data_IF_151306293999
#
_entry.id   IF_151306293999
#
_cell.length_a   1.000
_cell.length_b   1.000
_cell.length_c   1.000
_cell.angle_alpha   90.00
_cell.angle_beta   90.00
_cell.angle_gamma   90.00
#
_symmetry.space_group_name_H-M   'P 1'
#
loop_
_entity.id
_entity.type
_entity.pdbx_description
1 polymer ?
#
# COMPACT_ATOMS: atom_id res chain seq x y z
N UNK A 1 12.05 40.26 -6.08
CA UNK A 1 11.69 39.89 -4.30
C UNK A 1 10.66 40.03 -3.76
N UNK A 2 10.44 38.90 -3.06
CA UNK A 2 9.08 38.96 -2.49
C UNK A 2 8.50 39.87 -1.34
N UNK A 3 7.37 40.06 -0.73
CA UNK A 3 7.02 41.00 0.07
C UNK A 3 7.63 40.90 0.92
N UNK A 4 7.09 42.02 2.14
CA UNK A 4 8.03 41.79 3.42
C UNK A 4 7.16 40.37 4.03
N UNK A 5 7.82 39.71 4.48
CA UNK A 5 7.16 38.27 5.28
C UNK A 5 5.93 38.50 6.15
N UNK A 6 5.07 37.81 6.57
CA UNK A 6 4.28 37.93 7.53
C UNK A 6 4.92 37.71 9.23
N UNK A 7 4.24 37.88 9.89
CA UNK A 7 4.97 37.77 11.33
C UNK A 7 4.38 36.35 11.86
N UNK A 8 5.30 35.16 12.13
CA UNK A 8 4.60 33.57 12.49
C UNK A 8 5.24 33.58 13.73
N UNK A 9 5.37 34.33 15.04
CA UNK A 9 5.80 34.00 16.23
C UNK A 9 5.14 32.08 16.34
N UNK A 10 4.36 31.50 16.34
CA UNK A 10 3.85 30.35 16.83
C UNK A 10 4.74 29.36 15.87
N UNK A 11 5.15 29.42 14.62
CA UNK A 11 5.63 28.80 13.51
C UNK A 11 7.29 29.03 13.84
N UNK A 12 7.41 30.34 14.46
CA UNK A 12 9.07 30.40 14.36
C UNK A 12 9.74 29.53 15.48
N UNK A 13 8.75 29.05 16.14
CA UNK A 13 9.11 28.14 17.21
C UNK A 13 9.46 26.93 17.19
N UNK A 14 9.03 26.39 15.80
CA UNK A 14 8.93 25.20 15.49
C UNK A 14 10.56 25.14 14.17
N UNK A 15 10.97 26.14 14.16
CA UNK A 15 12.35 26.33 13.94
C UNK A 15 13.70 25.58 14.60
N UNK A 16 13.30 25.31 16.22
CA UNK A 16 13.99 25.16 17.26
C UNK A 16 13.92 23.52 17.02
N UNK A 17 15.10 22.91 17.74
CA UNK A 17 14.99 21.52 17.93
C UNK A 17 16.29 20.73 16.88
N UNK A 18 16.30 19.45 16.81
CA UNK A 18 17.53 18.52 15.68
C UNK A 18 16.41 18.72 14.50
N UNK A 19 15.51 18.21 14.51
CA UNK A 19 14.64 17.64 13.45
C UNK A 19 14.54 18.80 12.47
N UNK A 20 14.58 18.18 10.91
CA UNK A 20 14.17 18.98 10.18
C UNK A 20 13.28 20.01 9.72
N UNK A 21 13.10 21.26 10.45
CA UNK A 21 11.96 22.21 10.62
C UNK A 21 11.58 22.44 9.09
N UNK A 22 10.31 21.68 8.68
CA UNK A 22 9.29 22.26 7.29
C UNK A 22 9.19 23.58 7.39
N UNK A 23 9.17 24.65 8.65
CA UNK A 23 8.71 25.52 8.48
C UNK A 23 10.12 26.29 8.44
N UNK A 24 10.93 26.50 8.90
CA UNK A 24 12.58 27.06 7.55
C UNK A 24 12.62 26.59 5.96
N UNK A 25 12.35 25.25 5.77
CA UNK A 25 12.08 25.19 4.29
C UNK A 25 11.05 26.11 3.87
N UNK A 26 9.62 26.68 4.31
CA UNK A 26 8.85 27.68 3.43
C UNK A 26 9.11 28.90 3.75
N UNK A 27 9.75 29.03 5.09
CA UNK A 27 10.48 30.38 4.90
C UNK A 27 11.45 30.69 3.98
N UNK A 28 12.64 29.85 3.79
CA UNK A 28 13.41 29.68 2.67
C UNK A 28 13.17 30.33 1.63
N UNK A 29 11.95 29.43 0.91
CA UNK A 29 10.98 29.26 -0.09
C UNK A 29 10.09 30.69 -0.75
N UNK A 30 9.67 31.39 0.56
CA UNK A 30 9.08 32.58 1.02
C UNK A 30 10.07 33.66 0.73
N UNK A 31 10.67 33.63 0.76
CA UNK A 31 11.84 34.74 0.31
C UNK A 31 12.00 34.85 -1.14
N UNK A 32 11.36 34.25 -2.04
CA UNK A 32 11.41 34.65 -3.58
C UNK A 32 10.19 34.64 -4.26
N UNK A 33 9.22 33.50 -3.25
CA UNK A 33 8.00 33.17 -3.32
C UNK A 33 7.10 33.67 -2.61
N UNK A 34 5.97 35.33 -3.06
CA UNK A 34 5.08 35.58 -2.08
C UNK A 34 3.36 34.79 -2.27
N UNK A 35 3.67 33.71 -3.14
CA UNK A 35 2.36 32.60 -2.96
C UNK A 35 2.92 31.83 -1.35
N UNK A 36 4.33 31.44 -1.13
CA UNK A 36 4.38 30.95 -0.34
C UNK A 36 4.20 31.50 1.22
N UNK A 37 4.95 32.89 0.82
CA UNK A 37 4.41 33.86 2.25
C UNK A 37 3.06 33.73 3.05
N UNK A 38 1.97 33.81 1.39
CA UNK A 38 1.30 33.86 2.06
C UNK A 38 0.19 32.69 2.71
N UNK A 39 0.90 31.35 2.10
CA UNK A 39 0.87 29.94 2.67
C UNK A 39 1.32 30.11 4.28
N UNK A 40 2.22 30.94 4.65
CA UNK A 40 2.77 30.63 6.15
C UNK A 40 1.90 31.71 6.67
N UNK A 41 1.19 33.16 6.49
CA UNK A 41 0.49 33.48 6.82
C UNK A 41 -1.15 33.08 7.24
N UNK A 42 -1.28 32.25 6.61
CA UNK A 42 -2.41 31.19 6.57
C UNK A 42 -2.26 29.73 7.25
N UNK A 43 -1.51 29.39 7.42
CA UNK A 43 -1.18 28.61 8.65
C UNK A 43 -0.62 29.04 9.95
N UNK A 44 0.25 30.46 9.79
CA UNK A 44 -0.03 30.47 11.58
C UNK A 44 -1.22 31.19 11.74
N UNK A 45 -2.18 31.77 11.25
CA UNK A 45 -3.77 31.80 11.45
C UNK A 45 -4.06 30.26 12.37
N UNK A 46 -3.93 29.20 11.61
CA UNK A 46 -4.48 28.05 11.87
C UNK A 46 -4.14 27.71 12.88
N UNK A 47 -2.70 27.76 13.52
CA UNK A 47 -1.94 27.47 15.20
C UNK A 47 -2.40 28.34 15.81
N UNK A 48 -3.38 29.56 15.68
CA UNK A 48 -3.76 30.40 16.39
C UNK A 48 -4.87 29.93 16.60
N UNK A 49 -5.47 29.92 16.00
CA UNK A 49 -7.12 29.63 15.22
C UNK A 49 -7.63 28.14 16.38
N UNK A 50 -6.79 27.46 16.08
CA UNK A 50 -6.30 25.91 16.01
C UNK A 50 -7.65 25.31 14.89
N UNK A 51 -7.94 25.87 13.50
CA UNK A 51 -8.35 25.99 12.20
C UNK A 51 -8.28 25.33 11.30
N UNK A 52 -8.72 24.62 10.32
CA UNK A 52 -7.94 24.81 9.06
C UNK A 52 -9.24 25.70 8.24
N UNK A 53 -8.63 26.68 7.25
CA UNK A 53 -9.40 27.08 6.46
C UNK A 53 -9.11 26.91 5.32
N UNK A 54 -9.33 25.45 4.89
CA UNK A 54 -9.40 25.58 3.22
C UNK A 54 -10.55 24.59 2.89
N UNK A 55 -11.59 25.41 2.39
CA UNK A 55 -12.52 24.29 1.63
C UNK A 55 -12.27 23.45 -0.10
N UNK A 56 -12.86 22.11 0.13
CA UNK A 56 -12.97 21.96 -0.92
C UNK A 56 -13.50 22.45 -2.54
N UNK A 57 -13.37 21.87 -3.56
CA UNK A 57 -13.73 22.44 -5.11
C UNK A 57 -13.77 21.55 -5.90
N UNK A 58 -13.86 21.95 -7.33
CA UNK A 58 -14.04 21.48 -8.77
C UNK A 58 -12.92 21.84 -9.55
N UNK A 59 -11.49 21.48 -9.87
CA UNK A 59 -10.87 21.51 -10.74
C UNK A 59 -9.63 20.51 -11.44
N UNK A 60 -9.55 20.34 -12.32
CA UNK A 60 -9.04 19.26 -13.05
C UNK A 60 -8.46 19.64 -14.19
N UNK A 61 -8.06 18.42 -14.58
CA UNK A 61 -7.23 18.76 -16.82
C UNK A 61 -8.16 18.16 -17.59
N UNK A 62 -8.03 18.56 -18.67
CA UNK A 62 -8.87 18.01 -19.86
C UNK A 62 -8.58 16.70 -19.83
N UNK A 63 -9.70 15.81 -20.18
CA UNK A 63 -9.81 14.27 -20.14
C UNK A 63 -9.70 13.46 -19.12
N UNK A 64 -9.66 14.08 -17.76
CA UNK A 64 -9.51 12.93 -16.37
C UNK A 64 -10.39 13.91 -15.46
N UNK A 65 -11.03 12.78 -14.78
CA UNK A 65 -12.08 13.28 -13.50
C UNK A 65 -11.39 13.40 -12.11
N UNK A 66 -10.33 12.86 -12.64
CA UNK A 66 -9.62 13.06 -10.95
C UNK A 66 -7.36 13.17 -11.08
N UNK A 67 -7.20 13.37 -10.31
CA UNK A 67 -5.69 13.60 -10.02
C UNK A 67 -5.66 14.91 -9.55
N UNK A 68 -6.25 15.97 -9.51
CA UNK A 68 -6.10 17.33 -9.02
C UNK A 68 -6.90 17.53 -7.49
N UNK A 69 -6.09 17.32 -6.18
CA UNK A 69 -7.10 18.07 -5.19
C UNK A 69 -7.80 19.54 -4.97
N UNK A 70 -8.16 20.26 -5.76
CA UNK A 70 -8.38 21.60 -5.53
C UNK A 70 -8.62 21.97 -3.99
N UNK A 71 -8.25 23.21 -3.92
CA UNK A 71 -8.35 23.95 -2.78
C UNK A 71 -8.13 25.38 -2.76
N UNK A 72 -9.39 26.20 -1.60
CA UNK A 72 -9.73 27.70 -1.65
C UNK A 72 -9.67 27.84 -0.42
N UNK A 73 -9.13 28.71 0.46
CA UNK A 73 -9.22 29.68 1.09
C UNK A 73 -10.60 29.92 1.79
N UNK A 74 -11.14 29.61 3.11
CA UNK A 74 -11.78 30.15 3.73
C UNK A 74 -11.77 31.27 4.41
N UNK A 75 -10.14 31.66 5.06
CA UNK A 75 -9.90 32.80 5.73
C UNK A 75 -10.13 34.11 4.68
N UNK A 76 -10.98 34.68 5.01
CA UNK A 76 -11.41 35.93 4.49
C UNK A 76 -11.57 36.86 5.35
N UNK A 77 -11.53 38.61 4.70
CA UNK A 77 -12.00 39.75 5.32
C UNK A 77 -13.57 40.02 5.66
N UNK A 78 -13.76 40.93 6.50
CA UNK A 78 -15.21 41.75 6.26
C UNK A 78 -15.78 41.96 4.69
N UNK A 79 -14.95 41.83 3.97
CA UNK A 79 -15.43 42.32 2.55
C UNK A 79 -15.46 40.65 1.57
N UNK A 80 -15.44 39.82 2.11
CA UNK A 80 -15.61 38.42 1.59
C UNK A 80 -14.75 38.28 0.78
N UNK A 81 -13.21 38.83 0.75
CA UNK A 81 -11.76 38.67 0.52
C UNK A 81 -10.92 38.23 0.82
N UNK A 82 -10.12 37.01 0.40
CA UNK A 82 -8.93 36.09 0.94
C UNK A 82 -7.60 37.28 1.77
N UNK A 83 -7.70 36.86 3.10
CA UNK A 83 -6.90 37.47 3.67
C UNK A 83 -5.55 37.57 3.17
N UNK A 84 -4.92 36.78 2.53
CA UNK A 84 -3.75 35.83 2.17
C UNK A 84 -4.40 36.20 0.40
N UNK A 85 -4.39 37.03 -0.32
CA UNK A 85 -4.11 36.31 -2.04
C UNK A 85 -3.75 35.37 -2.66
N UNK A 86 -2.52 35.63 -2.16
CA UNK A 86 -1.77 34.34 -3.41
C UNK A 86 -1.88 33.09 -2.99
N UNK A 87 -2.48 32.93 -1.64
CA UNK A 87 -3.05 31.84 -0.79
C UNK A 87 -4.44 31.61 -1.56
N UNK A 88 -5.01 32.39 -1.75
CA UNK A 88 -6.32 32.31 -2.47
C UNK A 88 -6.69 30.62 -2.63
N UNK A 89 -6.03 30.05 -3.84
CA UNK A 89 -6.08 29.22 -4.35
C UNK A 89 -4.66 28.06 -3.88
N UNK A 90 -5.05 26.75 -3.43
CA UNK A 90 -3.40 25.92 -3.31
C UNK A 90 -3.75 24.84 -3.76
N UNK A 91 -4.23 24.43 -4.89
CA UNK A 91 -4.52 23.16 -5.17
C UNK A 91 -3.53 22.31 -5.34
N UNK A 92 -3.12 20.93 -5.50
CA UNK A 92 -2.16 19.80 -5.69
C UNK A 92 -2.36 19.01 -6.19
N UNK A 93 -1.64 18.20 -7.15
CA UNK A 93 -1.13 17.78 -8.83
C UNK A 93 -1.20 16.34 -7.94
N UNK A 94 -1.43 15.51 -7.78
CA UNK A 94 -0.98 14.08 -7.34
C UNK A 94 -0.12 13.45 -8.58
N UNK A 95 1.06 13.04 -8.81
CA UNK A 95 1.60 12.47 -10.32
C UNK A 95 1.91 11.54 -9.50
N UNK A 96 2.02 9.94 -10.29
CA UNK A 96 2.45 8.94 -10.44
C UNK A 96 3.90 8.79 -9.91
N UNK A 97 4.09 8.15 -8.87
CA UNK A 97 5.59 7.60 -8.57
C UNK A 97 6.01 6.17 -9.45
N UNK A 98 7.65 6.39 -10.05
CA UNK A 98 7.64 5.07 -10.29
C UNK A 98 7.55 4.23 -9.10
N UNK A 99 7.56 2.57 -9.61
CA UNK A 99 7.71 1.55 -8.86
C UNK A 99 9.19 1.78 -7.64
N UNK A 100 8.59 1.28 -6.44
CA UNK A 100 9.95 1.67 -5.50
C UNK A 100 10.31 2.94 -5.29
N UNK A 101 9.73 4.34 -5.94
CA UNK A 101 10.10 5.23 -5.50
C UNK A 101 11.54 5.60 -5.87
N UNK A 102 12.46 5.02 -7.51
CA UNK A 102 13.62 5.39 -7.76
C UNK A 102 13.68 6.38 -8.85
N UNK A 103 14.76 7.12 -8.58
CA UNK A 103 14.28 8.56 -9.48
C UNK A 103 16.27 8.56 -9.96
N UNK A 104 16.39 9.11 -10.53
CA UNK A 104 17.75 9.98 -11.01
C UNK A 104 17.55 11.39 -10.56
N UNK A 105 19.07 11.93 -10.47
CA UNK A 105 18.74 13.69 -10.28
C UNK A 105 18.46 14.48 -11.70
N UNK A 106 18.40 13.84 -12.40
CA UNK A 106 17.73 14.97 -13.50
C UNK A 106 16.18 14.93 -13.84
N UNK A 107 15.43 13.94 -13.56
CA UNK A 107 14.49 14.32 -13.68
C UNK A 107 14.12 14.78 -12.22
N UNK A 108 14.50 15.13 -10.89
CA UNK A 108 14.38 15.47 -9.72
C UNK A 108 14.26 17.24 -10.10
N UNK A 109 15.31 17.43 -10.78
CA UNK A 109 15.65 18.70 -11.30
C UNK A 109 14.38 19.22 -11.95
N UNK A 110 14.28 18.79 -13.10
CA UNK A 110 13.28 19.23 -14.15
C UNK A 110 11.94 19.12 -13.68
N UNK A 111 11.58 18.03 -12.61
CA UNK A 111 9.93 18.28 -11.69
C UNK A 111 10.37 20.10 -11.21
N UNK A 112 11.42 20.46 -10.49
CA UNK A 112 11.55 21.07 -9.72
C UNK A 112 11.21 22.56 -10.61
N UNK A 113 11.87 22.36 -11.89
CA UNK A 113 12.05 23.73 -13.14
C UNK A 113 10.46 23.61 -13.33
N UNK A 114 9.90 22.75 -13.32
CA UNK A 114 8.75 22.77 -13.77
C UNK A 114 7.89 23.42 -12.72
N UNK A 115 7.72 23.00 -11.43
CA UNK A 115 6.80 23.51 -10.30
C UNK A 115 7.11 24.91 -10.42
N UNK A 116 8.78 25.37 -10.14
CA UNK A 116 8.83 26.74 -9.87
C UNK A 116 7.74 27.77 -10.48
N UNK A 117 7.84 27.26 -12.29
CA UNK A 117 7.27 27.71 -13.08
C UNK A 117 5.90 28.23 -12.79
N UNK A 118 4.85 26.83 -12.68
CA UNK A 118 3.55 26.43 -12.70
C UNK A 118 2.88 26.41 -11.10
N UNK A 119 3.51 26.47 -9.75
CA UNK A 119 3.19 25.89 -8.50
C UNK A 119 3.69 26.88 -7.35
N UNK A 120 3.47 26.49 -6.08
CA UNK A 120 4.37 26.85 -5.12
C UNK A 120 5.78 26.83 -5.19
N UNK A 121 6.49 25.66 -5.41
CA UNK A 121 7.83 25.29 -5.33
C UNK A 121 7.86 24.45 -4.47
N UNK A 122 6.16 24.13 -3.44
CA UNK A 122 6.46 22.92 -2.89
C UNK A 122 6.12 21.73 -3.34
N UNK A 123 6.82 20.57 -2.94
CA UNK A 123 6.77 19.55 -3.77
C UNK A 123 6.94 18.27 -2.54
N UNK A 124 6.17 17.50 -2.02
CA UNK A 124 6.38 16.47 -1.40
C UNK A 124 6.21 15.15 -1.79
N UNK A 125 7.50 14.75 -1.59
CA UNK A 125 7.85 13.19 -1.60
C UNK A 125 7.92 12.30 -0.34
N UNK A 126 6.86 11.77 -0.15
CA UNK A 126 5.26 11.15 -0.76
C UNK A 126 4.11 11.28 -0.07
N UNK A 127 3.12 11.16 -0.98
CA UNK A 127 1.63 10.73 -0.24
C UNK A 127 1.82 9.43 0.19
N UNK A 128 0.89 9.65 1.01
CA UNK A 128 0.66 7.93 1.58
C UNK A 128 -0.13 6.85 0.80
N UNK A 129 -0.29 7.23 -0.97
CA UNK A 129 -1.23 6.58 -1.57
C UNK A 129 0.29 5.77 -2.48
N UNK A 130 1.08 6.45 -2.32
CA UNK A 130 2.37 6.90 -3.31
C UNK A 130 2.79 8.02 -4.15
N UNK A 131 1.57 8.69 -4.40
CA UNK A 131 2.03 10.00 -5.19
C UNK A 131 2.85 11.29 -5.14
N UNK A 132 3.79 11.67 -5.88
CA UNK A 132 4.23 12.88 -5.76
C UNK A 132 3.36 14.04 -5.77
N UNK A 133 3.47 14.51 -4.70
CA UNK A 133 2.51 15.97 -4.51
C UNK A 133 3.05 16.93 -4.85
N UNK A 134 2.68 17.31 -6.11
CA UNK A 134 2.78 19.29 -6.81
C UNK A 134 1.78 19.29 -5.70
N UNK A 135 2.52 20.84 -4.31
CA UNK A 135 1.39 20.75 -3.90
C UNK A 135 1.57 22.73 -4.05
N UNK A 136 0.15 23.43 -4.79
CA UNK A 136 -0.20 24.44 -4.63
C UNK A 136 0.13 25.25 -5.89
N UNK A 137 -1.03 24.92 -6.89
CA UNK A 137 -1.11 25.90 -7.89
C UNK A 137 -2.45 26.40 -8.04
N UNK A 138 -2.81 27.48 -8.81
CA UNK A 138 -3.41 28.14 -8.95
C UNK A 138 -4.67 27.41 -10.16
N UNK A 139 -5.88 27.57 -10.26
CA UNK A 139 -6.05 27.13 -11.63
C UNK A 139 -6.41 26.88 -12.74
N UNK A 140 -5.50 28.41 -13.01
CA UNK A 140 -5.41 28.50 -14.40
C UNK A 140 -3.67 28.41 -15.01
N UNK A 141 -3.34 27.46 -13.65
CA UNK A 141 -1.52 26.72 -13.95
C UNK A 141 -2.29 25.09 -14.03
N UNK A 142 -3.47 24.70 -13.47
CA UNK A 142 -2.96 23.14 -13.15
C UNK A 142 -2.59 22.79 -14.64
N UNK A 143 -3.67 23.17 -15.71
CA UNK A 143 -3.13 22.39 -17.02
C UNK A 143 -1.96 22.74 -17.21
N UNK A 144 -1.14 24.05 -17.58
CA UNK A 144 0.38 23.73 -17.83
C UNK A 144 1.03 23.19 -17.36
N UNK A 145 0.69 23.01 -15.75
CA UNK A 145 1.46 21.95 -14.95
C UNK A 145 1.78 20.63 -15.62
N UNK A 146 0.65 20.12 -15.87
CA UNK A 146 0.23 19.02 -16.20
C UNK A 146 0.86 18.38 -17.44
N UNK A 147 0.48 19.23 -18.29
CA UNK A 147 1.26 19.30 -19.18
C UNK A 147 2.62 18.77 -19.95
N UNK A 148 3.41 19.70 -19.36
CA UNK A 148 4.63 19.79 -19.10
C UNK A 148 5.14 18.51 -17.91
N UNK A 149 4.56 18.02 -17.05
CA UNK A 149 4.70 16.61 -16.49
C UNK A 149 4.42 15.63 -17.23
N UNK A 150 3.61 15.73 -18.00
CA UNK A 150 2.96 14.38 -18.79
C UNK A 150 4.34 14.25 -19.96
N UNK A 151 4.51 15.49 -20.30
CA UNK A 151 5.95 15.64 -21.79
C UNK A 151 7.19 14.99 -21.28
N UNK A 152 7.08 15.28 -19.74
CA UNK A 152 8.28 14.50 -19.00
C UNK A 152 8.57 13.15 -18.80
N UNK A 153 7.29 12.52 -18.91
CA UNK A 153 6.40 11.57 -19.05
C UNK A 153 5.92 10.48 -17.52
N UNK A 154 5.49 11.39 -16.76
CA UNK A 154 4.69 11.33 -15.67
C UNK A 154 3.15 11.80 -15.73
N UNK A 155 2.21 11.22 -15.47
CA UNK A 155 0.92 10.93 -15.58
C UNK A 155 0.20 11.14 -13.92
N UNK A 156 -0.94 11.91 -13.98
CA UNK A 156 -1.06 12.15 -12.88
C UNK A 156 -2.08 10.74 -12.31
N UNK A 157 -2.05 10.66 -10.63
CA UNK A 157 -2.49 9.55 -10.45
C UNK A 157 -4.19 9.41 -9.93
N UNK A 158 -4.48 8.79 -9.54
CA UNK A 158 -5.88 8.57 -8.91
C UNK A 158 -6.11 9.34 -7.99
N UNK A 159 -7.41 9.90 -8.05
CA UNK A 159 -8.43 10.83 -6.78
C UNK A 159 -9.81 10.18 -7.07
N UNK A 160 -10.75 10.59 -5.76
CA UNK A 160 -12.17 10.05 -6.27
C UNK A 160 -12.56 8.87 -5.73
N UNK A 161 -14.02 8.71 -6.76
CA UNK A 161 -14.29 6.78 -6.92
C UNK A 161 -13.82 6.19 -7.72
N UNK A 162 -12.59 5.94 -7.40
CA UNK A 162 -11.26 5.42 -8.99
C UNK A 162 -10.65 4.43 -8.36
N UNK A 163 -10.00 3.92 -9.19
CA UNK A 163 -8.57 3.38 -9.12
C UNK A 163 -7.49 4.58 -8.17
N UNK A 164 -6.84 3.94 -7.02
CA UNK A 164 -6.27 5.22 -6.64
C UNK A 164 -4.32 4.48 -6.65
N UNK A 165 -3.43 5.77 -7.20
CA UNK A 165 -2.02 5.54 -7.43
C UNK A 165 -1.70 4.05 -6.68
N UNK A 166 -0.56 3.13 -6.99
CA UNK A 166 -0.53 2.07 -5.89
C UNK A 166 1.14 2.17 -6.08
N UNK A 167 1.98 1.44 -5.00
CA UNK A 167 3.03 1.51 -4.45
C UNK A 167 3.67 -0.06 -4.51
N UNK A 168 4.48 -0.01 -4.58
CA UNK A 168 5.81 -1.35 -4.46
C UNK A 168 6.59 -0.80 -3.00
N UNK A 169 7.34 -2.00 -2.81
CA UNK A 169 8.12 -1.65 -1.68
C UNK A 169 9.21 -1.64 -3.00
N UNK A 170 10.98 -1.96 -1.91
CA UNK A 170 11.68 -1.78 -2.77
C UNK A 170 12.01 -2.94 -3.95
N UNK A 171 11.62 -4.15 -2.76
CA UNK A 171 11.81 -5.17 -3.41
C UNK A 171 13.01 -5.79 -4.29
N UNK A 172 12.38 -5.97 -5.08
CA UNK A 172 13.80 -7.07 -5.91
C UNK A 172 14.84 -6.25 -6.37
N UNK A 173 14.49 -4.86 -6.28
CA UNK A 173 15.59 -4.04 -7.00
C UNK A 173 17.23 -4.25 -5.92
N UNK A 174 16.63 -4.26 -4.34
CA UNK A 174 17.74 -3.91 -2.87
C UNK A 174 16.88 -4.72 -2.20
N UNK A 175 16.13 -5.97 -2.08
CA UNK A 175 16.07 -6.67 -0.84
C UNK A 175 15.81 -8.07 -1.42
N UNK A 176 17.19 -8.86 -1.07
CA UNK A 176 17.24 -10.47 -0.66
C UNK A 176 16.16 -11.02 -0.42
N UNK A 177 14.92 -10.44 0.22
CA UNK A 177 13.56 -11.38 0.97
C UNK A 177 12.75 -11.40 -0.09
N UNK A 178 12.67 -10.49 -1.40
CA UNK A 178 11.71 -10.27 -2.16
C UNK A 178 11.64 -11.86 -3.06
N UNK A 179 10.00 -11.86 -2.65
CA UNK A 179 9.58 -13.36 -3.77
C UNK A 179 9.10 -13.25 -5.27
N UNK A 180 8.96 -12.02 -5.70
CA UNK A 180 8.60 -11.64 -6.88
C UNK A 180 9.36 -10.55 -7.61
N UNK A 181 8.91 -10.06 -8.88
CA UNK A 181 9.45 -8.64 -9.21
C UNK A 181 7.85 -7.66 -9.08
N UNK A 182 8.38 -7.17 -8.15
CA UNK A 182 7.14 -5.96 -7.14
C UNK A 182 7.07 -4.69 -8.46
N UNK A 183 8.15 -4.37 -8.92
CA UNK A 183 8.24 -3.64 -10.18
C UNK A 183 6.98 -3.88 -11.27
N UNK A 184 8.03 -5.40 -11.64
CA UNK A 184 6.86 -5.79 -13.03
C UNK A 184 5.16 -5.47 -12.71
N UNK A 185 5.03 -6.50 -11.63
CA UNK A 185 3.90 -6.43 -11.30
C UNK A 185 2.95 -4.85 -10.75
N UNK A 186 3.95 -4.21 -10.65
CA UNK A 186 3.11 -2.74 -10.12
C UNK A 186 2.75 -2.02 -11.48
N UNK A 187 3.86 -2.07 -12.12
CA UNK A 187 3.22 -1.25 -13.50
C UNK A 187 2.55 -2.10 -14.92
N UNK A 188 2.54 -3.51 -14.66
CA UNK A 188 1.43 -4.48 -15.49
C UNK A 188 0.16 -4.08 -15.05
N UNK A 189 -0.10 -3.92 -13.77
CA UNK A 189 -1.09 -4.15 -13.24
C UNK A 189 -1.66 -2.62 -12.94
N UNK A 190 -1.13 -1.54 -13.17
CA UNK A 190 -1.33 -0.20 -12.76
C UNK A 190 -1.54 0.27 -14.39
N UNK A 191 -1.17 0.33 -15.52
CA UNK A 191 -1.03 0.31 -17.00
C UNK A 191 -1.99 -0.04 -17.07
N UNK A 192 -2.56 -1.53 -16.67
CA UNK A 192 -3.82 -1.62 -17.14
C UNK A 192 -5.31 -1.05 -16.93
N UNK A 193 -5.25 -0.96 -15.47
CA UNK A 193 -6.47 0.22 -14.86
C UNK A 193 -6.22 1.84 -15.23
N UNK A 194 -5.23 2.25 -15.99
CA UNK A 194 -5.07 3.68 -16.36
C UNK A 194 -6.29 4.58 -16.26
N UNK A 195 -7.33 4.13 -17.12
CA UNK A 195 -8.80 4.31 -17.40
C UNK A 195 -9.48 4.81 -16.39
N UNK A 196 -9.76 3.71 -14.91
CA UNK A 196 -10.17 3.81 -13.81
C UNK A 196 -9.16 4.36 -13.10
N UNK A 197 -8.14 4.96 -13.11
CA UNK A 197 -7.27 5.78 -12.14
C UNK A 197 -8.05 7.25 -12.35
N UNK A 198 -8.00 7.59 -13.96
CA UNK A 198 -7.90 9.01 -14.25
C UNK A 198 -9.98 9.37 -14.38
N UNK A 199 -10.47 8.28 -14.91
CA UNK A 199 -12.11 8.38 -14.78
C UNK A 199 -12.90 7.71 -14.26
N UNK A 200 -13.05 8.27 -13.09
CA UNK A 200 -14.04 7.75 -11.69
C UNK A 200 -15.08 7.57 -12.07
N UNK A 201 -15.67 5.92 -11.93
CA UNK A 201 -16.91 5.20 -12.49
C UNK A 201 -16.90 4.49 -11.49
N UNK A 202 -16.13 3.81 -10.32
CA UNK A 202 -16.67 3.23 -9.37
C UNK A 202 -17.55 4.04 -8.23
N UNK A 203 -17.95 2.92 -7.24
CA UNK A 203 -18.90 3.26 -6.37
C UNK A 203 -18.15 4.01 -5.43
N UNK A 204 -16.87 3.49 -4.86
CA UNK A 204 -15.95 4.35 -3.87
C UNK A 204 -14.70 3.81 -4.55
N UNK A 205 -13.30 4.39 -3.79
CA UNK A 205 -12.20 4.21 -4.27
C UNK A 205 -11.45 2.41 -3.66
N UNK A 206 -10.62 2.32 -4.67
CA UNK A 206 -10.16 1.00 -5.00
C UNK A 206 -8.29 1.45 -4.77
N UNK A 207 -7.70 0.03 -4.52
CA UNK A 207 -6.06 0.77 -4.17
C UNK A 207 -5.75 -0.84 -4.35
N UNK A 208 -4.45 -0.49 -5.37
CA UNK A 208 -3.35 -1.74 -5.26
C UNK A 208 -2.52 -1.87 -4.72
N UNK A 209 -1.84 -2.31 -3.91
CA UNK A 209 -0.81 -2.46 -3.44
C UNK A 209 0.57 -3.81 -3.38
N UNK A 210 1.51 -3.68 -3.25
CA UNK A 210 2.87 -5.07 -3.67
C UNK A 210 4.20 -5.00 -3.12
N UNK A 211 4.00 -5.78 -2.25
CA UNK A 211 5.16 -6.05 -0.92
C UNK A 211 5.43 -7.84 -1.71
N UNK A 212 7.08 -7.30 -1.57
CA UNK A 212 7.75 -8.82 -2.02
C UNK A 212 7.85 -10.01 -0.87
N UNK A 213 7.59 -9.78 0.67
CA UNK A 213 7.39 -10.63 1.17
C UNK A 213 6.65 -10.34 2.44
N UNK A 214 6.50 -11.41 3.52
CA UNK A 214 5.26 -11.25 4.47
C UNK A 214 5.45 -10.00 5.47
N UNK A 215 7.13 -9.68 5.20
CA UNK A 215 7.42 -7.91 6.17
C UNK A 215 6.65 -7.12 6.00
N UNK A 216 6.31 -7.14 4.21
CA UNK A 216 4.96 -5.87 3.75
C UNK A 216 5.24 -4.52 4.69
N UNK A 217 6.68 -4.31 3.77
CA UNK A 217 7.01 -2.99 3.73
C UNK A 217 6.07 -1.94 2.88
N UNK A 218 5.13 -2.32 2.32
CA UNK A 218 4.18 -1.30 1.49
C UNK A 218 3.10 -1.32 2.36
N UNK A 219 2.84 -1.62 3.39
CA UNK A 219 1.69 -2.14 4.23
C UNK A 219 0.58 -2.28 3.14
N UNK A 220 0.45 -3.37 2.40
CA UNK A 220 -0.53 -3.19 1.78
C UNK A 220 -1.73 -4.11 2.17
N UNK A 221 -1.27 -5.03 2.94
CA UNK A 221 -2.55 -5.86 3.05
C UNK A 221 -3.48 -5.18 4.91
N UNK A 222 -3.21 -3.85 4.73
CA UNK A 222 -3.86 -2.57 5.66
C UNK A 222 -4.05 -1.75 4.86
N UNK A 223 -3.70 -1.20 3.15
CA UNK A 223 -3.55 -0.01 2.94
C UNK A 223 -3.99 0.06 1.39
N UNK A 224 -4.80 -1.08 0.91
CA UNK A 224 -4.90 -1.32 -0.26
C UNK A 224 -6.23 -2.56 0.20
N UNK A 225 -7.19 -2.44 -1.21
CA UNK A 225 -8.27 -2.73 -1.33
C UNK A 225 -7.86 -4.50 -1.99
N UNK A 226 -6.75 -4.29 -3.00
CA UNK A 226 -5.88 -5.54 -3.55
C UNK A 226 -4.78 -5.77 -3.09
N UNK A 227 -4.62 -6.15 -1.98
CA UNK A 227 -3.02 -6.55 -1.93
C UNK A 227 -2.29 -8.03 -2.41
N UNK A 228 -0.65 -7.64 -2.76
CA UNK A 228 0.01 -8.65 -3.63
C UNK A 228 0.73 -8.58 -2.62
N UNK A 229 0.66 -10.01 -1.75
CA UNK A 229 2.45 -10.16 -0.62
C UNK A 229 3.01 -11.23 -1.15
N UNK A 230 4.53 -11.08 -1.34
CA UNK A 230 5.11 -12.44 -2.06
C UNK A 230 5.47 -13.45 -0.53
N UNK A 231 5.72 -14.84 -1.27
CA UNK A 231 5.47 -15.84 -0.23
C UNK A 231 6.45 -16.81 -1.42
N UNK A 232 6.33 -18.14 -0.83
CA UNK A 232 7.32 -19.38 -0.96
C UNK A 232 6.56 -20.62 -0.94
N UNK A 233 6.60 -20.98 -1.18
CA UNK A 233 6.09 -23.20 -1.37
C UNK A 233 6.84 -23.71 -1.01
N UNK A 234 8.18 -23.95 -1.09
CA UNK A 234 8.86 -24.86 -1.00
C UNK A 234 10.08 -24.61 0.28
N UNK A 235 10.95 -25.11 0.55
CA UNK A 235 11.60 -25.13 1.90
C UNK A 235 12.43 -23.93 1.97
N UNK A 236 13.27 -23.15 3.61
CA UNK A 236 13.88 -22.43 3.68
C UNK A 236 15.03 -23.11 3.16
N UNK A 237 15.88 -21.74 2.65
CA UNK A 237 17.46 -22.19 2.12
C UNK A 237 18.13 -22.01 3.52
N UNK A 238 19.47 -22.57 3.74
CA UNK A 238 20.28 -22.95 4.64
C UNK A 238 21.73 -22.08 4.53
N UNK A 239 22.62 -21.48 5.03
CA UNK A 239 23.73 -21.17 4.76
C UNK A 239 24.44 -21.53 6.47
N UNK A 240 25.75 -22.75 6.40
CA UNK A 240 26.30 -22.70 7.70
C UNK A 240 27.62 -21.86 7.85
N UNK A 241 28.17 -21.23 6.93
CA UNK A 241 28.98 -20.05 7.07
C UNK A 241 28.58 -19.41 7.80
N UNK A 242 27.34 -18.80 6.95
CA UNK A 242 26.58 -17.48 7.89
C UNK A 242 25.95 -17.90 8.70
N UNK A 243 25.39 -18.95 9.45
CA UNK A 243 24.52 -19.32 10.48
C UNK A 243 25.98 -19.45 11.79
N UNK A 244 27.46 -20.27 10.89
CA UNK A 244 28.30 -20.26 12.43
C UNK A 244 28.71 -18.50 12.53
N UNK A 245 28.65 -17.72 11.57
CA UNK A 245 29.18 -15.87 11.66
C UNK A 245 28.38 -15.73 12.60
N UNK A 246 26.76 -15.77 12.53
CA UNK A 246 25.67 -15.16 13.24
C UNK A 246 25.57 -15.92 14.83
N UNK A 247 26.04 -16.83 15.06
CA UNK A 247 26.21 -18.02 16.27
C UNK A 247 27.40 -17.08 16.86
N UNK A 248 28.39 -17.32 16.45
CA UNK A 248 29.97 -16.96 17.34
C UNK A 248 29.67 -15.19 17.66
N UNK A 249 28.72 -14.38 17.06
CA UNK A 249 28.07 -12.93 17.50
C UNK A 249 27.19 -13.24 18.60
N UNK A 250 26.42 -14.17 18.49
CA UNK A 250 24.99 -13.85 19.43
C UNK A 250 24.92 -14.79 20.06
N UNK A 251 25.50 -16.03 20.35
CA UNK A 251 25.47 -16.81 21.35
C UNK A 251 24.38 -17.64 20.80
N UNK A 252 24.05 -18.75 22.43
CA UNK A 252 23.00 -19.50 22.54
C UNK A 252 22.06 -19.45 23.13
N UNK A 253 22.21 -17.66 24.31
CA UNK A 253 21.17 -16.91 24.85
C UNK A 253 20.61 -16.58 23.79
N UNK A 254 20.81 -15.77 22.97
CA UNK A 254 20.46 -14.96 21.69
C UNK A 254 19.36 -16.39 20.98
N UNK A 255 20.43 -17.23 20.09
CA UNK A 255 19.61 -18.19 19.48
C UNK A 255 18.52 -18.81 20.01
N UNK A 256 17.86 -19.19 21.41
CA UNK A 256 16.69 -19.83 21.47
C UNK A 256 15.91 -18.44 22.03
N UNK A 257 16.70 -17.36 22.23
CA UNK A 257 14.93 -16.64 23.29
C UNK A 257 14.80 -15.66 21.62
N UNK A 258 15.83 -15.52 20.70
CA UNK A 258 15.09 -14.57 19.79
C UNK A 258 15.01 -14.94 18.25
N UNK A 259 15.38 -16.47 17.83
CA UNK A 259 15.39 -17.55 17.24
C UNK A 259 14.54 -18.80 17.26
N UNK A 260 14.43 -19.21 18.03
CA UNK A 260 13.94 -20.50 18.45
C UNK A 260 12.24 -20.63 19.30
N UNK A 261 12.16 -19.90 20.32
CA UNK A 261 11.06 -19.30 21.32
C UNK A 261 10.41 -18.65 20.44
N UNK A 262 10.52 -17.50 19.23
CA UNK A 262 9.79 -16.60 18.48
C UNK A 262 9.27 -17.22 17.63
N UNK A 263 9.23 -18.40 16.86
CA UNK A 263 8.41 -19.15 15.80
C UNK A 263 6.85 -19.56 16.32
N UNK A 264 5.88 -18.70 15.82
CA UNK A 264 4.69 -18.86 16.15
C UNK A 264 3.78 -20.08 15.70
N UNK A 265 4.59 -21.10 15.45
CA UNK A 265 4.06 -22.76 15.03
C UNK A 265 5.45 -23.43 15.16
N UNK A 266 6.15 -23.08 16.06
CA UNK A 266 7.46 -23.87 17.08
C UNK A 266 7.68 -25.03 15.71
N UNK A 267 8.03 -24.65 14.13
CA UNK A 267 8.17 -25.18 13.58
C UNK A 267 10.28 -25.04 13.52
N UNK A 268 10.95 -24.26 14.10
CA UNK A 268 12.04 -24.41 14.08
C UNK A 268 12.61 -24.79 15.74
N UNK A 269 13.51 -25.70 15.76
CA UNK A 269 14.07 -26.55 16.72
C UNK A 269 15.88 -26.26 16.92
N UNK A 270 15.98 -25.94 18.14
CA UNK A 270 17.49 -26.51 18.25
C UNK A 270 17.75 -27.92 18.99
N UNK A 271 18.35 -28.57 17.82
CA UNK A 271 18.79 -30.02 18.11
C UNK A 271 20.57 -30.05 18.38
N UNK A 272 20.93 -31.31 18.95
CA UNK A 272 21.81 -31.88 18.52
C UNK A 272 22.31 -32.44 17.39
N UNK A 273 23.28 -32.04 16.37
CA UNK A 273 23.65 -32.08 15.07
C UNK A 273 23.30 -33.92 14.85
N UNK A 274 23.40 -34.55 15.92
CA UNK A 274 23.38 -35.85 15.59
C UNK A 274 21.73 -36.72 15.58
N UNK A 275 20.75 -35.84 16.22
CA UNK A 275 19.23 -35.82 16.58
C UNK A 275 18.69 -35.15 15.35
N UNK A 276 18.98 -34.22 14.99
CA UNK A 276 18.40 -33.76 12.93
C UNK A 276 17.93 -34.51 12.15
N UNK A 277 16.52 -34.65 11.63
CA UNK A 277 15.72 -35.07 11.08
C UNK A 277 15.92 -34.96 9.83
N UNK A 278 16.01 -35.67 8.71
CA UNK A 278 16.11 -35.69 7.49
C UNK A 278 14.82 -36.01 6.94
N UNK A 279 14.01 -35.07 5.76
CA UNK A 279 12.95 -35.34 5.15
C UNK A 279 12.60 -34.64 4.08
N UNK A 280 12.05 -34.44 3.05
CA UNK A 280 11.65 -34.00 2.05
C UNK A 280 10.89 -32.00 2.41
N UNK A 281 10.94 -32.24 3.60
CA UNK A 281 10.22 -30.70 4.22
C UNK A 281 10.97 -30.20 4.98
N UNK A 282 12.13 -30.74 5.93
CA UNK A 282 13.12 -30.12 6.63
C UNK A 282 14.49 -29.94 6.21
N UNK A 283 14.78 -28.12 6.48
CA UNK A 283 15.67 -28.00 6.43
C UNK A 283 16.57 -27.84 7.80
N UNK A 284 17.85 -27.57 7.53
CA UNK A 284 18.69 -27.66 8.58
C UNK A 284 20.34 -26.86 7.94
N UNK A 285 20.52 -26.26 9.98
CA UNK A 285 21.91 -25.66 9.23
C UNK A 285 22.66 -26.10 10.78
N UNK A 286 23.57 -25.95 10.63
CA UNK A 286 24.90 -25.87 11.81
C UNK A 286 25.04 -24.64 11.80
N UNK A 287 24.90 -24.36 13.54
CA UNK A 287 25.56 -23.46 14.39
C UNK A 287 26.92 -23.29 14.87
N UNK A 288 26.97 -24.77 15.36
CA UNK A 288 28.57 -24.72 15.52
C UNK A 288 28.61 -26.38 15.61
N UNK A 289 29.51 -27.06 15.72
CA UNK A 289 30.14 -28.81 15.55
C UNK A 289 28.46 -29.67 16.69
N UNK A 290 28.31 -28.92 17.50
CA UNK A 290 27.61 -29.63 18.65
C UNK A 290 25.93 -29.42 18.27
N UNK A 291 25.72 -28.49 17.49
CA UNK A 291 24.42 -27.99 17.67
C UNK A 291 23.86 -27.44 16.26
N UNK A 292 23.02 -27.69 15.45
CA UNK A 292 21.91 -27.24 14.36
C UNK A 292 20.73 -26.69 14.76
N UNK A 293 19.89 -25.77 13.84
CA UNK A 293 18.64 -26.16 13.76
C UNK A 293 17.52 -26.44 12.80
N UNK A 294 16.80 -27.50 12.91
CA UNK A 294 16.52 -28.19 12.21
C UNK A 294 14.70 -27.05 12.31
N UNK A 295 14.26 -27.36 11.22
CA UNK A 295 13.40 -26.34 10.55
C UNK A 295 12.24 -27.19 9.86
N UNK A 296 11.29 -27.31 10.23
CA UNK A 296 9.88 -28.45 9.44
C UNK A 296 8.87 -27.40 8.62
N UNK A 297 9.53 -27.65 7.59
CA UNK A 297 8.41 -26.49 6.28
C UNK A 297 7.36 -26.55 6.11
N UNK A 298 6.71 -27.96 6.55
CA UNK A 298 5.38 -28.36 6.91
C UNK A 298 4.31 -27.62 7.91
N UNK A 299 5.21 -27.26 8.71
CA UNK A 299 4.33 -26.73 10.10
C UNK A 299 4.77 -24.50 9.88
N UNK A 300 5.83 -24.45 8.56
CA UNK A 300 6.33 -22.92 8.39
C UNK A 300 4.70 -22.37 7.67
N UNK A 301 4.72 -21.31 8.81
CA UNK A 301 3.50 -19.93 7.99
C UNK A 301 4.58 -19.25 7.71
N UNK A 302 5.96 -19.06 7.35
CA UNK A 302 6.46 -18.15 6.17
C UNK A 302 7.11 -16.73 7.23
N UNK A 303 6.14 -16.55 7.99
CA UNK A 303 6.24 -14.98 9.24
C UNK A 303 7.36 -14.49 8.73
N UNK A 304 8.55 -14.48 8.17
CA UNK A 304 9.75 -14.21 7.92
C UNK A 304 10.42 -13.74 9.30
N UNK A 305 10.53 -14.39 10.75
CA UNK A 305 10.99 -14.10 11.78
C UNK A 305 12.37 -14.16 11.62
N UNK A 306 12.61 -15.72 11.76
CA UNK A 306 13.79 -16.34 11.59
C UNK A 306 14.75 -15.97 10.49
N UNK A 307 14.29 -15.31 9.05
CA UNK A 307 15.02 -15.24 8.14
C UNK A 307 15.22 -13.94 8.60
N UNK A 308 14.68 -12.84 8.82
CA UNK A 308 14.76 -11.34 9.24
C UNK A 308 15.86 -10.96 10.58
N UNK A 309 15.87 -12.03 11.67
CA UNK A 309 17.20 -12.42 12.40
C UNK A 309 18.67 -13.26 12.34
N UNK A 310 18.00 -13.98 11.45
CA UNK A 310 19.56 -14.82 10.52
C UNK A 310 19.37 -14.45 9.27
N UNK A 311 19.52 -13.02 8.88
CA UNK A 311 19.82 -12.68 7.58
C UNK A 311 20.89 -13.49 7.08
N UNK A 312 21.18 -14.44 5.30
CA UNK A 312 22.22 -14.55 5.16
C UNK A 312 22.17 -15.88 5.26
N UNK A 313 22.14 -16.31 6.93
CA UNK A 313 22.08 -18.37 7.43
C UNK A 313 20.93 -18.32 6.83
N UNK A 314 19.99 -18.27 6.84
CA UNK A 314 18.08 -18.40 6.47
C UNK A 314 18.20 -17.24 4.89
N UNK A 315 17.25 -18.00 4.31
CA UNK A 315 16.48 -17.41 3.42
C UNK A 315 15.13 -18.03 2.62
N UNK A 316 14.57 -17.47 2.01
CA UNK A 316 12.77 -17.76 1.66
C UNK A 316 13.52 -19.33 0.44
N UNK A 317 12.66 -19.82 0.42
CA UNK A 317 13.01 -21.24 -0.65
C UNK A 317 12.95 -20.49 -2.25
N UNK A 318 12.62 -20.92 -3.09
CA UNK A 318 12.91 -20.65 -4.75
C UNK A 318 11.87 -20.54 -5.38
N UNK A 319 10.87 -21.46 -4.75
CA UNK A 319 9.63 -21.42 -5.44
C UNK A 319 8.73 -20.49 -4.84
N UNK A 320 9.15 -19.77 -5.39
CA UNK A 320 8.55 -18.17 -4.87
C UNK A 320 7.04 -17.89 -6.24
N UNK A 321 6.52 -16.87 -5.15
CA UNK A 321 4.98 -16.18 -5.97
C UNK A 321 4.81 -15.07 -5.02
N UNK A 322 3.06 -15.01 -4.80
CA UNK A 322 2.68 -14.48 -4.18
C UNK A 322 1.45 -14.48 -3.61
N UNK A 323 0.71 -14.11 -2.53
CA UNK A 323 -0.84 -13.99 -2.01
C UNK A 323 -1.28 -12.81 -2.53
N UNK A 324 -2.70 -13.60 -2.64
CA UNK A 324 -3.25 -12.19 -2.82
C UNK A 324 -4.18 -11.87 -2.01
N UNK A 325 -4.23 -10.56 -1.46
CA UNK A 325 -5.51 -10.56 -0.03
C UNK A 325 -6.61 -9.59 -0.56
N UNK A 326 -7.65 -9.71 -0.44
CA UNK A 326 -8.87 -8.22 -0.43
C UNK A 326 -9.75 -7.88 0.43
N UNK A 327 -9.60 -6.37 0.54
CA UNK A 327 -10.63 -5.94 1.20
C UNK A 327 -9.71 -5.09 2.91
N UNK A 328 -8.36 -4.70 2.36
CA UNK A 328 -7.97 -3.75 3.53
C UNK A 328 -8.59 -2.51 3.16
N UNK A 329 -8.86 -2.11 4.23
CA UNK A 329 -9.37 -0.33 4.39
C UNK A 329 -9.23 0.31 5.83
N UNK A 330 -9.54 1.62 6.05
CA UNK A 330 -9.66 1.93 7.55
C UNK A 330 -10.59 2.24 7.68
N UNK A 331 -10.94 3.13 8.99
CA UNK A 331 -12.18 3.17 9.77
C UNK A 331 -13.22 3.55 9.43
N UNK A 332 -13.54 4.59 8.62
CA UNK A 332 -14.80 4.38 8.01
C UNK A 332 -15.53 3.81 6.92
N UNK A 333 -16.73 3.18 7.27
CA UNK A 333 -17.51 3.05 8.37
C UNK A 333 -18.00 2.16 9.28
N UNK A 334 -17.53 1.00 8.90
CA UNK A 334 -17.54 -0.39 9.78
C UNK A 334 -16.41 -0.76 10.50
N UNK A 335 -15.26 0.30 10.26
CA UNK A 335 -14.08 -0.15 11.41
C UNK A 335 -13.11 -0.51 10.79
N UNK A 336 -12.15 -0.72 11.08
CA UNK A 336 -10.96 -1.52 10.05
C UNK A 336 -10.47 -2.51 9.61
N UNK A 337 -10.38 -2.60 8.41
CA UNK A 337 -10.21 -3.99 8.04
C UNK A 337 -8.96 -4.65 7.50
N UNK A 338 -8.40 -5.35 7.78
CA UNK A 338 -7.28 -6.19 6.76
C UNK A 338 -7.52 -7.05 5.38
N UNK A 339 -6.44 -7.19 4.39
CA UNK A 339 -6.96 -8.19 3.63
C UNK A 339 -7.58 -9.45 3.74
N UNK A 340 -8.31 -10.03 3.31
CA UNK A 340 -8.76 -11.59 3.72
C UNK A 340 -8.00 -12.35 2.73
N UNK A 341 -7.29 -13.35 2.78
CA UNK A 341 -6.91 -14.46 1.48
C UNK A 341 -8.53 -14.63 1.04
N UNK A 342 -7.65 -14.04 -0.91
CA UNK A 342 -8.23 -14.72 -1.77
C UNK A 342 -7.91 -15.75 -3.02
N UNK A 343 -6.44 -15.64 -3.14
CA UNK A 343 -6.00 -16.22 -3.83
C UNK A 343 -4.34 -16.80 -3.26
N UNK A 344 -4.02 -18.44 -2.21
CA UNK A 344 -3.09 -18.67 -1.20
C UNK A 344 -1.55 -18.46 -2.31
N UNK A 345 -1.75 -18.65 -3.31
CA UNK A 345 -0.18 -18.49 -4.17
C UNK A 345 -1.00 -18.59 -5.36
N UNK A 346 -0.18 -17.46 -5.90
CA UNK A 346 0.33 -17.15 -7.47
C UNK A 346 1.23 -17.10 -7.85
N UNK A 347 2.13 -17.80 -8.60
CA UNK A 347 3.65 -17.66 -9.08
C UNK A 347 4.71 -16.44 -9.39
N UNK A 348 3.36 -15.58 -10.38
CA UNK A 348 4.55 -14.77 -10.96
C UNK A 348 5.47 -14.70 -11.53
N UNK A 349 5.73 -15.65 -12.11
CA UNK A 349 7.56 -16.20 -13.17
C UNK A 349 6.78 -15.62 -14.71
N UNK A 350 6.35 -16.07 -14.93
CA UNK A 350 6.12 -15.80 -16.94
C UNK A 350 5.06 -14.33 -17.16
N UNK A 351 4.56 -14.41 -18.41
CA UNK A 351 3.76 -13.44 -18.71
C UNK A 351 2.25 -13.83 -18.62
N UNK A 352 1.46 -14.97 -18.75
CA UNK A 352 0.28 -15.91 -18.51
C UNK A 352 0.41 -15.52 -16.73
N UNK A 353 1.21 -15.34 -15.95
CA UNK A 353 0.79 -15.48 -14.49
C UNK A 353 0.46 -14.14 -14.03
N UNK A 354 1.43 -12.99 -14.88
CA UNK A 354 1.13 -11.61 -14.19
C UNK A 354 -0.48 -11.23 -15.25
N UNK A 355 -0.95 -11.75 -16.33
CA UNK A 355 -2.29 -11.85 -17.23
C UNK A 355 -3.17 -12.04 -16.21
N UNK A 356 -2.90 -13.17 -15.50
CA UNK A 356 -3.96 -13.46 -14.26
C UNK A 356 -3.96 -12.70 -13.22
N UNK A 357 -3.16 -11.91 -12.85
CA UNK A 357 -3.11 -11.38 -12.05
C UNK A 357 -3.76 -9.84 -12.28
N UNK A 358 -3.90 -9.47 -13.71
CA UNK A 358 -4.07 -8.27 -13.84
C UNK A 358 -6.11 -8.37 -14.64
N UNK A 359 -6.31 -10.23 -14.86
CA UNK A 359 -7.60 -10.27 -14.62
C UNK A 359 -8.59 -10.87 -13.58
N UNK A 360 -7.62 -11.45 -12.52
CA UNK A 360 -7.99 -11.11 -11.40
C UNK A 360 -8.40 -9.74 -10.93
N UNK A 361 -7.60 -8.68 -11.34
CA UNK A 361 -8.44 -7.64 -10.78
C UNK A 361 -8.87 -6.80 -11.53
N UNK A 362 -9.40 -7.18 -12.59
CA UNK A 362 -10.44 -6.79 -13.67
C UNK A 362 -12.05 -7.46 -12.91
N UNK A 363 -12.10 -8.55 -12.78
CA UNK A 363 -12.89 -9.41 -12.25
C UNK A 363 -13.52 -8.93 -10.69
N UNK A 364 -12.22 -8.50 -10.12
CA UNK A 364 -12.21 -7.69 -8.40
C UNK A 364 -13.21 -6.67 -9.01
N UNK A 365 -12.60 -5.61 -9.68
CA UNK A 365 -13.34 -4.27 -9.61
C UNK A 365 -14.46 -4.53 -10.54
N UNK A 366 -14.47 -5.09 -11.24
CA UNK A 366 -16.03 -5.56 -12.21
C UNK A 366 -17.57 -5.86 -10.92
N UNK A 367 -16.80 -7.08 -10.17
CA UNK A 367 -17.94 -7.33 -9.09
C UNK A 367 -17.88 -6.10 -8.05
N UNK A 368 -16.98 -5.26 -7.71
CA UNK A 368 -16.73 -4.47 -7.07
C UNK A 368 -18.10 -3.05 -7.44
N UNK A 369 -17.98 -2.59 -8.44
CA UNK A 369 -18.73 -1.79 -9.86
C UNK A 369 -20.05 -1.85 -9.34
N UNK A 370 -20.43 -3.66 -9.61
CA UNK A 370 -21.53 -3.69 -9.46
C UNK A 370 -22.88 -4.04 -8.89
N UNK A 371 -21.82 -4.37 -7.79
CA UNK A 371 -22.20 -4.72 -6.52
C UNK A 371 -22.09 -4.10 -5.24
N UNK A 372 -21.35 -2.91 -4.95
CA UNK A 372 -21.43 -2.15 -3.71
C UNK A 372 -22.06 -0.95 -4.09
N UNK A 373 -22.48 -0.95 -2.82
CA UNK A 373 -23.14 0.26 -2.62
C UNK A 373 -22.57 1.75 -2.47
N UNK A 374 -23.05 2.77 -2.68
CA UNK A 374 -22.68 3.95 -2.94
C UNK A 374 -22.04 4.10 -1.54
N UNK A 375 -20.47 4.74 -1.63
CA UNK A 375 -19.37 4.90 -0.23
C UNK A 375 -19.13 3.77 0.09
N UNK A 376 -19.17 2.48 -0.49
CA UNK A 376 -18.99 1.38 0.00
C UNK A 376 -17.52 0.98 0.06
N UNK A 377 -16.91 0.25 0.50
CA UNK A 377 -15.46 -0.09 -0.09
C UNK A 377 -15.60 -1.63 -0.33
N UNK A 378 -14.34 -2.19 -0.76
CA UNK A 378 -14.83 -3.70 -1.12
C UNK A 378 -14.52 -4.64 0.05
N UNK A 379 -13.97 -4.64 0.96
CA UNK A 379 -13.93 -5.08 2.35
C UNK A 379 -15.52 -5.05 2.94
N UNK A 380 -16.32 -3.95 3.03
CA UNK A 380 -17.20 -3.61 3.15
C UNK A 380 -18.14 -4.51 2.82
N UNK A 381 -18.28 -4.59 1.66
CA UNK A 381 -19.09 -4.98 0.41
C UNK A 381 -18.92 -6.70 0.86
N UNK A 382 -17.60 -7.21 0.75
CA UNK A 382 -17.61 -8.72 1.44
C UNK A 382 -17.95 -9.09 2.19
N UNK A 383 -17.69 -7.95 3.34
CA UNK A 383 -18.17 -8.48 5.24
C UNK A 383 -20.02 -8.70 4.66
N UNK A 384 -20.61 -7.63 3.83
CA UNK A 384 -22.20 -7.44 3.64
C UNK A 384 -22.78 -8.43 3.07
N UNK A 385 -22.28 -9.47 1.41
CA UNK A 385 -22.47 -10.23 0.91
C UNK A 385 -22.15 -11.64 1.31
N UNK A 386 -21.20 -11.74 2.05
CA UNK A 386 -20.47 -12.71 2.40
C UNK A 386 -18.87 -13.18 1.30
N UNK A 387 -18.14 -13.50 2.20
CA UNK A 387 -17.12 -14.03 1.50
C UNK A 387 -17.56 -15.41 -0.13
N UNK A 388 -17.72 -16.34 0.43
CA UNK A 388 -18.48 -17.40 -0.78
C UNK A 388 -19.15 -16.75 -1.64
N UNK A 389 -20.26 -15.32 -2.08
CA UNK A 389 -20.73 -14.83 -2.85
C UNK A 389 -19.85 -13.93 -3.48
N UNK A 390 -18.96 -13.43 -3.13
CA UNK A 390 -17.50 -12.73 -3.55
C UNK A 390 -16.56 -13.84 -4.08
N UNK A 391 -16.19 -14.71 -3.71
CA UNK A 391 -15.44 -15.42 -4.06
C UNK A 391 -15.94 -16.49 -5.10
N UNK A 392 -17.25 -16.76 -5.48
CA UNK A 392 -18.18 -17.35 -6.35
C UNK A 392 -18.06 -16.12 -7.60
N UNK A 393 -18.81 -14.81 -7.22
CA UNK A 393 -18.43 -13.86 -8.48
C UNK A 393 -17.75 -13.25 -8.99
N UNK A 394 -15.97 -13.75 -8.55
CA UNK A 394 -15.12 -13.43 -9.07
C UNK A 394 -14.67 -14.74 -10.01
N UNK A 395 -15.08 -15.79 -9.52
CA UNK A 395 -14.67 -17.08 -9.87
C UNK A 395 -13.35 -17.71 -9.80
N UNK A 396 -13.53 -17.74 -8.48
CA UNK A 396 -12.32 -18.26 -7.30
C UNK A 396 -12.61 -18.87 -6.66
N UNK A 397 -12.29 -20.61 -6.63
CA UNK A 397 -12.40 -22.02 -5.59
C UNK A 397 -12.47 -21.23 -4.31
N UNK A 398 -12.93 -22.24 -4.06
CA UNK A 398 -13.00 -21.80 -2.20
C UNK A 398 -12.17 -22.54 -1.45
N UNK A 399 -11.12 -22.66 -0.69
CA UNK A 399 -9.98 -23.06 -0.05
C UNK A 399 -9.82 -22.72 1.27
N UNK A 400 -9.48 -23.43 2.27
CA UNK A 400 -9.43 -23.66 3.51
C UNK A 400 -8.70 -22.13 4.23
N UNK A 401 -7.44 -22.14 3.46
CA UNK A 401 -6.21 -20.89 4.15
C UNK A 401 -7.12 -19.42 3.72
N UNK A 402 -8.47 -19.39 3.53
CA UNK A 402 -8.95 -18.23 3.37
C UNK A 402 -9.70 -17.88 4.59
N UNK A 403 -9.77 -18.31 5.81
CA UNK A 403 -10.46 -18.41 6.56
C UNK A 403 -9.53 -18.51 8.17
N UNK A 404 -9.65 -17.73 9.03
CA UNK A 404 -8.78 -17.94 10.03
C UNK A 404 -9.75 -18.76 10.89
N UNK A 405 -10.47 -19.24 10.99
CA UNK A 405 -11.38 -20.06 11.41
C UNK A 405 -12.53 -20.63 10.95
N UNK A 406 -13.09 -21.97 11.02
CA UNK A 406 -14.46 -22.28 10.41
C UNK A 406 -15.45 -21.69 10.97
N UNK A 407 -16.35 -21.37 10.42
CA UNK A 407 -18.03 -20.40 11.45
C UNK A 407 -18.13 -21.22 12.44
N UNK A 408 -18.64 -20.44 13.79
CA UNK A 408 -18.61 -21.15 15.13
C UNK A 408 -20.07 -21.40 15.12
N UNK A 409 -21.19 -20.57 14.53
CA UNK A 409 -22.29 -20.80 14.59
C UNK A 409 -22.75 -21.44 13.73
N UNK A 410 -24.47 -22.40 13.77
CA UNK A 410 -24.93 -23.30 12.75
C UNK A 410 -25.77 -22.76 11.24
N UNK A 411 -25.84 -21.36 11.56
CA UNK A 411 -26.71 -20.80 10.79
C UNK A 411 -26.17 -20.60 9.13
N UNK A 412 -26.10 -21.90 8.62
CA UNK A 412 -25.54 -21.79 7.38
C UNK A 412 -26.83 -22.00 6.36
N UNK A 413 -26.29 -21.10 5.50
CA UNK A 413 -27.72 -21.15 4.52
C UNK A 413 -26.88 -22.35 3.25
N UNK A 414 -28.21 -23.36 3.08
CA UNK A 414 -28.15 -24.06 2.33
C UNK A 414 -29.10 -24.18 0.75
N UNK A 415 -29.07 -24.12 -0.34
CA UNK A 415 -29.89 -23.80 -1.37
C UNK A 415 -30.45 -25.07 -1.43
N UNK A 416 -31.50 -25.31 -2.38
CA UNK A 416 -32.39 -26.90 -2.97
C UNK A 416 -33.58 -27.04 -1.60
N UNK A 417 -34.12 -25.98 -0.89
CA UNK A 417 -34.90 -25.94 0.02
C UNK A 417 -36.47 -26.68 -0.76
N UNK A 418 -36.55 -26.12 -1.77
CA UNK A 418 -37.86 -26.67 -2.50
C UNK A 418 -38.17 -27.92 -2.91
N UNK A 419 -36.65 -28.70 -3.39
CA UNK A 419 -36.25 -29.62 -3.36
C UNK A 419 -36.66 -31.27 -2.33
N UNK A 420 -36.28 -30.53 -1.41
CA UNK A 420 -36.20 -31.25 0.07
C UNK A 420 -37.52 -31.23 0.56
N UNK A 421 -38.10 -30.15 0.77
CA UNK A 421 -39.58 -30.22 0.66
C UNK A 421 -40.47 -31.14 0.24
N UNK A 422 -40.33 -31.14 -1.49
CA UNK A 422 -41.43 -31.74 -2.15
C UNK A 422 -40.66 -33.39 -1.39
N UNK A 423 -39.38 -34.08 -1.30
CA UNK A 423 -39.32 -35.17 -0.90
C UNK A 423 -39.60 -35.23 0.14
N UNK A 424 -39.76 -35.17 1.03
CA UNK A 424 -40.63 -35.07 2.53
C UNK A 424 -42.21 -35.28 2.15
N UNK A 425 -42.48 -34.50 0.80
CA UNK A 425 -43.95 -34.12 1.54
C UNK A 425 -44.26 -35.29 0.51
N UNK A 426 -43.51 -36.34 -0.71
CA UNK A 426 -43.33 -37.63 -1.63
C UNK A 426 -43.41 -38.57 -0.25
N UNK A 427 -42.22 -38.65 0.87
CA UNK A 427 -42.64 -39.72 1.71
C UNK A 427 -43.52 -39.65 2.46
N UNK A 428 -43.95 -38.74 2.86
CA UNK A 428 -45.30 -38.27 3.89
C UNK A 428 -46.77 -38.36 2.93
N UNK A 429 -46.67 -39.01 1.60
CA UNK A 429 -47.96 -39.89 0.68
C UNK A 429 -47.87 -40.86 0.88
N UNK A 430 -46.46 -41.76 0.74
CA UNK A 430 -46.48 -43.32 0.94
C UNK A 430 -46.77 -43.75 2.02
#
# INVERSE_FOLDING_TARGET
MARKMHETPMLDELESGPWPSFVTGLKRLAREKDYVNDVLGTLETSYRTKKGYWKGGTVGVFGYGGGVIPRFTELKDENDKPVFPDAAEFHTLRVQPPPGMHYNSDVLRKMCDIWERHGSGLIAFHGQSGDIMFQGAKSDKVQDAFDELNELGFDLGGAGPAVRTSMSCVGAARCEQSCYDEARAHRTVINTFTDDIHRPALPYKFKFKFSGCPNDCMNSIQRADMAVIGTWRDNIRTDEEMARKWFAKHGMNELVNDVVTRCPTKAIMLKEVKDVRTGPKISSVRVNETHALEIDNGDCVRCMHCINVMTGALAHGTDTGATILVGGKRTLKIGDLMGTVVVPFLPLKNDEDYEALVDLGQRVIDFFAENALEHERTGEMIERIGLVNFLEGVGVEIDAHMVSTPRTNPYVRTDGWDEEVARINAKKAA
#
